data_IF_481541584426
#
_entry.id   IF_481541584426
#
_cell.length_a   1.000
_cell.length_b   1.000
_cell.length_c   1.000
_cell.angle_alpha   90.00
_cell.angle_beta   90.00
_cell.angle_gamma   90.00
#
_symmetry.space_group_name_H-M   'P 1'
#
loop_
_entity.id
_entity.type
_entity.pdbx_description
1 polymer ?
#
# COMPACT_ATOMS: atom_id res chain seq x y z
N UNK A 1 -4.91 -17.36 3.51
CA UNK A 1 -5.08 -17.70 1.99
C UNK A 1 -6.05 -16.48 1.36
N UNK A 2 -7.22 -16.78 1.92
CA UNK A 2 -8.52 -16.21 1.57
C UNK A 2 -8.77 -14.40 1.62
N UNK A 3 -8.25 -13.95 2.91
CA UNK A 3 -8.49 -12.64 3.27
C UNK A 3 -7.29 -12.01 2.37
N UNK A 4 -6.20 -12.44 1.90
CA UNK A 4 -4.74 -12.14 0.88
C UNK A 4 -5.42 -12.05 -0.39
N UNK A 5 -6.30 -13.00 -0.75
CA UNK A 5 -7.07 -12.86 -1.59
C UNK A 5 -8.24 -12.25 -2.01
N UNK A 6 -8.92 -11.59 -0.99
CA UNK A 6 -9.81 -10.84 -1.13
C UNK A 6 -9.51 -8.76 -1.16
N UNK A 7 -8.43 -8.86 -0.05
CA UNK A 7 -7.70 -7.67 -0.20
C UNK A 7 -6.91 -7.73 -1.34
N UNK A 8 -6.37 -8.53 -1.88
CA UNK A 8 -5.43 -8.06 -3.44
C UNK A 8 -7.32 -7.78 -4.38
N UNK A 9 -7.91 -8.32 -3.95
CA UNK A 9 -9.16 -7.81 -5.09
C UNK A 9 -10.28 -6.54 -4.53
N UNK A 10 -9.11 -6.14 -3.38
CA UNK A 10 -10.23 -4.45 -3.04
C UNK A 10 -11.16 -5.03 -2.36
N UNK A 11 -11.75 -6.03 -1.52
CA UNK A 11 -12.98 -6.78 -0.91
C UNK A 11 -11.96 -5.83 0.76
N UNK A 12 -12.79 -5.68 1.35
CA UNK A 12 -12.45 -5.56 2.55
C UNK A 12 -10.78 -5.16 3.16
N UNK A 13 -9.95 -4.89 2.33
CA UNK A 13 -8.93 -4.50 2.17
C UNK A 13 -8.18 -3.49 3.16
N UNK A 14 -9.24 -2.27 3.40
CA UNK A 14 -8.86 -1.47 4.66
C UNK A 14 -9.27 -2.02 6.32
N UNK A 15 -10.19 -3.38 6.29
CA UNK A 15 -10.23 -3.91 7.77
C UNK A 15 -8.86 -5.18 7.87
N UNK A 16 -8.20 -5.61 6.70
CA UNK A 16 -7.25 -6.13 5.89
C UNK A 16 -5.77 -6.14 7.00
N UNK A 17 -5.76 -5.71 8.74
CA UNK A 17 -4.73 -5.09 8.99
C UNK A 17 -4.03 -6.09 10.46
N UNK A 18 -3.65 -6.03 10.81
CA UNK A 18 -3.10 -6.39 12.58
C UNK A 18 -3.04 -5.35 13.35
N UNK A 19 -2.37 -5.51 15.03
CA UNK A 19 -1.85 -4.55 15.71
C UNK A 19 -0.98 -4.24 15.82
N UNK A 20 -1.16 -2.82 16.02
CA UNK A 20 0.07 -2.17 15.86
C UNK A 20 0.71 -2.70 17.41
N UNK A 21 2.68 -2.73 17.60
CA UNK A 21 3.09 -3.30 18.31
C UNK A 21 4.62 -3.69 17.75
N UNK A 22 5.09 -4.48 19.02
CA UNK A 22 6.57 -4.76 18.22
C UNK A 22 6.03 -6.47 18.37
N UNK A 23 6.76 -6.84 17.21
CA UNK A 23 6.93 -8.57 16.96
C UNK A 23 7.84 -9.02 17.02
N UNK A 24 8.68 -10.26 17.23
CA UNK A 24 9.80 -10.66 16.78
C UNK A 24 9.30 -12.24 15.79
N UNK A 25 10.44 -12.11 15.08
CA UNK A 25 10.78 -13.12 14.05
C UNK A 25 12.18 -13.85 14.41
N UNK A 26 11.89 -15.34 14.27
CA UNK A 26 12.94 -16.32 14.91
C UNK A 26 12.71 -16.02 16.75
N UNK A 27 14.46 -15.69 16.97
CA UNK A 27 14.68 -15.84 18.43
C UNK A 27 15.61 -14.36 18.65
N UNK A 28 15.30 -13.14 18.46
CA UNK A 28 16.30 -12.13 18.42
C UNK A 28 16.26 -11.87 19.78
N UNK A 29 17.50 -11.21 19.49
CA UNK A 29 18.21 -10.73 20.96
C UNK A 29 18.22 -9.38 21.01
N UNK A 30 19.27 -8.83 21.61
CA UNK A 30 19.53 -7.18 21.96
C UNK A 30 20.19 -6.35 20.84
N UNK A 31 20.55 -6.79 19.92
CA UNK A 31 21.66 -6.75 18.76
C UNK A 31 20.95 -6.55 17.34
N UNK A 32 19.81 -7.82 17.77
CA UNK A 32 19.13 -7.41 16.31
C UNK A 32 18.40 -6.46 15.39
N UNK A 33 18.49 -6.49 13.93
CA UNK A 33 17.59 -5.77 13.71
C UNK A 33 16.55 -5.36 14.17
N UNK A 34 15.80 -4.15 13.66
CA UNK A 34 14.47 -3.36 14.12
C UNK A 34 14.18 -2.51 12.51
N UNK A 35 13.30 -3.44 12.09
CA UNK A 35 12.63 -3.25 11.27
C UNK A 35 10.63 -2.45 11.32
N UNK A 36 10.64 -1.33 10.72
CA UNK A 36 9.49 -0.73 11.17
C UNK A 36 8.86 -1.05 10.09
N UNK A 37 7.23 -1.24 10.24
CA UNK A 37 6.46 -1.54 8.81
C UNK A 37 5.09 -0.95 9.61
N UNK A 38 4.25 -0.51 8.32
CA UNK A 38 2.76 -0.22 8.40
C UNK A 38 1.46 -1.91 8.91
N UNK A 39 0.82 -1.02 9.74
CA UNK A 39 -0.24 -2.09 10.07
C UNK A 39 -1.24 -2.95 8.85
N UNK A 40 -0.60 -2.66 8.24
CA UNK A 40 -1.71 -3.32 6.73
C UNK A 40 -0.87 -5.03 6.69
N UNK A 41 -1.91 -6.30 6.30
CA UNK A 41 -1.51 -7.63 6.78
C UNK A 41 -0.33 -7.51 5.79
N UNK A 42 -1.10 -7.34 4.29
CA UNK A 42 0.00 -7.59 3.57
C UNK A 42 1.46 -6.97 3.75
N UNK A 43 1.45 -6.00 3.96
CA UNK A 43 3.28 -5.63 3.77
C UNK A 43 3.68 -6.21 4.84
N UNK A 44 3.18 -6.52 6.52
CA UNK A 44 3.61 -7.14 7.05
C UNK A 44 4.12 -8.59 6.29
N UNK A 45 2.87 -9.33 6.24
CA UNK A 45 3.62 -10.95 6.11
C UNK A 45 4.48 -10.72 5.07
N UNK A 46 4.33 -9.68 4.02
CA UNK A 46 5.51 -9.57 3.05
C UNK A 46 6.93 -9.88 3.93
N UNK A 47 6.93 -8.33 4.44
CA UNK A 47 8.34 -8.16 5.06
C UNK A 47 8.64 -9.70 6.16
N UNK A 48 7.39 -10.27 6.84
CA UNK A 48 7.65 -11.53 7.71
C UNK A 48 8.63 -12.85 7.15
N UNK A 49 7.64 -12.76 6.00
CA UNK A 49 8.13 -13.57 4.97
C UNK A 49 9.78 -13.84 4.43
N UNK A 50 9.95 -12.68 4.09
CA UNK A 50 11.77 -12.30 3.82
C UNK A 50 12.62 -12.36 4.96
N UNK A 51 11.91 -12.57 6.06
CA UNK A 51 12.53 -12.68 7.76
C UNK A 51 13.01 -14.01 7.86
N UNK A 52 12.53 -14.73 7.32
CA UNK A 52 12.33 -15.94 7.99
C UNK A 52 13.67 -16.89 8.29
N UNK A 53 14.56 -15.92 7.44
CA UNK A 53 16.24 -16.41 8.22
C UNK A 53 16.82 -15.68 9.06
N UNK A 54 16.27 -14.60 9.49
CA UNK A 54 17.03 -13.76 10.38
C UNK A 54 15.96 -13.25 11.22
N UNK A 55 17.35 -13.63 13.28
CA UNK A 55 16.19 -13.13 14.27
C UNK A 55 16.04 -11.19 14.00
N UNK A 56 14.86 -11.17 13.96
CA UNK A 56 14.83 -9.26 13.76
C UNK A 56 13.42 -9.04 14.50
N UNK A 57 13.80 -7.74 15.05
CA UNK A 57 11.93 -6.84 15.62
C UNK A 57 11.57 -6.59 14.73
N UNK A 58 10.22 -6.74 14.51
CA UNK A 58 8.93 -5.88 13.67
C UNK A 58 8.48 -4.81 14.28
N UNK A 59 8.46 -3.33 14.41
CA UNK A 59 7.71 -2.35 14.99
C UNK A 59 6.48 -2.08 13.82
N UNK A 60 5.34 -2.51 14.32
CA UNK A 60 4.43 -2.11 13.59
C UNK A 60 3.64 -1.24 13.80
N UNK A 61 3.25 0.17 12.48
CA UNK A 61 2.76 1.42 12.95
C UNK A 61 1.53 1.77 12.89
N UNK A 62 0.62 1.89 13.42
CA UNK A 62 -0.58 2.34 13.36
C UNK A 62 -0.74 3.49 12.05
N UNK A 63 -1.32 2.28 10.27
CA UNK A 63 -1.74 3.49 9.26
C UNK A 63 -2.88 3.11 9.03
N UNK A 64 -3.74 2.74 9.89
CA UNK A 64 -5.46 2.41 9.36
C UNK A 64 -6.06 0.65 8.38
N UNK A 65 -4.21 0.33 8.40
CA UNK A 65 -4.25 -0.90 7.34
C UNK A 65 -4.24 -0.39 5.95
N UNK A 66 -3.63 1.09 5.70
CA UNK A 66 -3.00 1.17 4.93
C UNK A 66 -1.49 0.99 4.60
N UNK A 67 -1.14 0.56 3.75
CA UNK A 67 0.14 0.25 2.89
C UNK A 67 1.17 1.51 3.08
N UNK A 68 2.32 0.98 3.56
CA UNK A 68 3.42 2.30 3.72
C UNK A 68 3.32 3.25 2.81
N UNK A 69 3.85 3.14 1.98
CA UNK A 69 4.19 4.30 0.81
C UNK A 69 2.62 5.13 0.84
N UNK A 70 1.18 4.76 0.71
CA UNK A 70 0.01 5.27 0.54
C UNK A 70 -0.24 6.27 2.24
N UNK A 71 0.54 5.35 2.84
CA UNK A 71 0.01 5.94 4.47
C UNK A 71 1.24 6.94 5.11
N UNK A 72 2.58 6.93 4.23
CA UNK A 72 3.31 8.08 4.69
C UNK A 72 2.98 9.51 3.71
N UNK A 73 2.42 9.17 2.44
CA UNK A 73 1.72 10.56 1.40
C UNK A 73 0.13 10.72 2.42
N UNK A 74 -0.30 10.35 3.44
CA UNK A 74 -1.33 10.90 3.96
C UNK A 74 -1.09 10.95 5.56
N UNK A 75 0.33 11.53 5.71
CA UNK A 75 0.44 11.58 7.19
C UNK A 75 -0.01 10.24 8.38
N UNK A 76 -0.32 8.82 7.84
CA UNK A 76 -0.27 8.36 8.76
C UNK A 76 0.61 7.39 8.97
N UNK A 77 1.71 6.99 8.24
CA UNK A 77 2.94 6.63 8.39
C UNK A 77 4.14 7.60 8.85
N UNK A 78 3.67 8.48 9.53
CA UNK A 78 4.54 9.83 10.02
C UNK A 78 5.64 9.45 10.95
N UNK A 79 6.03 11.07 11.35
CA UNK A 79 7.54 11.00 12.72
C UNK A 79 6.37 10.50 13.99
N UNK A 80 5.50 11.41 13.94
CA UNK A 80 5.10 11.35 15.56
C UNK A 80 4.52 9.99 16.01
N UNK A 81 4.22 8.88 15.05
CA UNK A 81 3.26 7.68 14.88
C UNK A 81 4.69 6.63 15.58
N UNK A 82 5.86 7.12 14.45
CA UNK A 82 7.05 6.05 14.59
C UNK A 82 7.32 6.31 15.79
N UNK A 83 7.98 7.46 16.73
CA UNK A 83 7.99 7.57 17.82
C UNK A 83 7.24 7.48 18.74
N UNK A 84 5.98 7.46 18.96
CA UNK A 84 5.22 6.94 19.69
C UNK A 84 5.09 5.48 19.74
N UNK A 85 5.39 4.83 18.66
CA UNK A 85 5.58 3.32 18.69
C UNK A 85 6.26 2.63 19.35
N UNK A 86 7.63 3.56 18.92
CA UNK A 86 9.15 3.03 19.32
C UNK A 86 9.42 3.66 21.31
N UNK A 87 8.14 4.73 21.94
CA UNK A 87 8.64 4.72 23.38
C UNK A 87 7.45 3.94 23.71
N UNK A 88 6.03 3.79 23.45
CA UNK A 88 5.18 2.81 23.62
C UNK A 88 5.27 1.24 23.89
N UNK A 89 6.77 0.42 22.51
CA UNK A 89 7.26 -0.75 22.78
C UNK A 89 8.28 -1.00 23.88
N UNK A 90 8.64 0.54 24.43
CA UNK A 90 9.71 -0.17 25.65
C UNK A 90 10.58 -0.30 24.63
N UNK A 91 11.47 -0.16 23.76
CA UNK A 91 12.29 -0.45 22.77
C UNK A 91 13.68 -0.37 23.16
N UNK A 92 14.29 0.53 23.76
CA UNK A 92 15.14 1.31 24.36
C UNK A 92 15.74 0.14 25.60
N UNK A 93 14.41 -0.88 26.29
CA UNK A 93 14.98 -2.08 27.32
C UNK A 93 15.06 -2.95 26.72
N UNK A 94 14.72 -3.02 25.38
CA UNK A 94 14.99 -4.76 24.33
C UNK A 94 16.37 -4.49 23.79
N UNK A 95 16.52 -3.58 23.15
CA UNK A 95 18.18 -3.28 22.22
C UNK A 95 18.97 -2.64 22.88
N UNK A 96 20.04 -2.81 22.39
CA UNK A 96 21.03 -2.15 23.00
C UNK A 96 21.79 -1.21 22.09
N UNK A 97 21.44 -1.32 20.71
CA UNK A 97 21.89 -0.29 19.63
C UNK A 97 20.48 0.62 19.65
N UNK A 98 20.84 1.81 19.33
CA UNK A 98 19.56 2.45 18.59
C UNK A 98 19.39 3.06 17.00
N UNK A 99 19.12 1.92 16.49
CA UNK A 99 18.63 2.35 15.07
C UNK A 99 17.48 1.14 14.73
N UNK A 100 17.10 2.17 13.80
CA UNK A 100 15.60 1.35 13.25
C UNK A 100 15.08 1.65 11.79
N UNK A 101 15.47 0.18 10.92
CA UNK A 101 15.18 0.58 9.61
C UNK A 101 14.20 0.80 8.97
N UNK A 102 13.75 1.84 8.54
CA UNK A 102 12.09 2.15 7.47
C UNK A 102 12.38 1.48 6.49
N UNK A 103 11.21 1.37 5.47
CA UNK A 103 11.27 1.45 4.27
C UNK A 103 11.91 2.60 3.69
N UNK A 104 12.03 2.70 2.47
CA UNK A 104 12.62 3.81 1.62
C UNK A 104 11.71 4.61 1.16
N UNK A 105 10.32 4.33 1.00
CA UNK A 105 8.93 4.68 0.64
C UNK A 105 8.38 5.24 1.89
N UNK A 106 8.69 5.49 2.93
CA UNK A 106 8.26 6.01 4.39
C UNK A 106 8.89 7.50 4.03
N UNK A 107 10.18 7.43 3.87
CA UNK A 107 10.78 8.96 3.83
C UNK A 107 10.01 10.20 3.05
N UNK A 108 8.58 10.21 2.13
CA UNK A 108 7.74 11.18 2.29
C UNK A 108 7.42 11.31 3.78
N UNK A 109 7.05 10.93 4.13
CA UNK A 109 6.29 11.20 5.69
C UNK A 109 7.02 11.20 7.06
N UNK A 110 8.27 10.57 7.19
CA UNK A 110 9.72 10.21 8.34
C UNK A 110 10.00 11.49 8.21
N UNK A 111 10.61 12.71 9.11
CA UNK A 111 11.48 12.82 9.28
C UNK A 111 12.51 12.45 10.29
N UNK A 112 13.89 11.47 9.75
CA UNK A 112 14.69 10.81 10.71
C UNK A 112 15.47 11.64 11.56
N UNK A 113 15.48 13.29 10.89
CA UNK A 113 16.32 13.90 12.11
C UNK A 113 15.31 14.16 13.43
N UNK A 114 13.77 13.69 12.76
CA UNK A 114 13.27 14.50 14.53
C UNK A 114 12.83 12.80 15.01
N UNK A 115 12.62 11.99 14.31
CA UNK A 115 12.56 10.52 15.41
C UNK A 115 13.95 10.54 16.05
N UNK A 116 14.76 10.60 15.45
CA UNK A 116 16.30 10.59 16.18
C UNK A 116 16.20 11.65 17.24
N UNK A 117 15.67 12.86 17.65
CA UNK A 117 15.83 13.66 18.35
C UNK A 117 14.91 13.38 19.61
N UNK A 118 13.54 12.60 18.82
CA UNK A 118 12.20 12.52 19.83
C UNK A 118 12.27 10.89 20.61
N UNK A 119 12.84 10.11 20.08
CA UNK A 119 12.84 8.60 20.02
C UNK A 119 14.67 8.26 20.70
N UNK A 120 15.29 8.87 20.04
CA UNK A 120 16.64 8.89 20.43
C UNK A 120 17.42 7.70 19.20
N UNK A 121 16.35 7.42 18.62
CA UNK A 121 16.66 6.26 17.90
C UNK A 121 16.94 6.46 16.01
N UNK A 122 17.79 6.66 15.64
CA UNK A 122 18.42 6.43 13.99
C UNK A 122 17.87 6.39 13.55
N UNK A 123 17.15 6.54 12.03
CA UNK A 123 16.30 5.77 11.00
C UNK A 123 17.52 5.71 9.90
N UNK A 124 17.80 4.31 9.75
CA UNK A 124 17.96 3.92 8.30
C UNK A 124 17.34 3.71 7.34
N UNK A 125 17.48 4.61 6.02
CA UNK A 125 16.28 3.98 5.13
C UNK A 125 16.69 2.64 4.57
N UNK A 126 16.10 1.30 4.67
CA UNK A 126 15.78 0.09 4.29
C UNK A 126 15.47 0.09 2.43
N UNK A 127 15.40 -0.81 1.74
CA UNK A 127 14.91 -1.00 0.49
C UNK A 127 13.71 -0.68 0.42
N UNK A 128 13.16 -0.40 -0.96
CA UNK A 128 12.26 -0.30 -1.46
C UNK A 128 11.12 -1.77 -1.24
N UNK A 129 12.09 -3.21 -1.49
CA UNK A 129 11.31 -3.88 -2.11
C UNK A 129 11.35 -4.87 -0.62
N UNK A 130 10.88 -5.81 0.49
CA UNK A 130 11.07 -6.30 1.02
C UNK A 130 12.19 -7.60 0.84
N UNK A 131 12.55 -8.31 -0.52
CA UNK A 131 13.15 -9.36 -0.80
C UNK A 131 14.48 -8.47 -0.58
N UNK A 132 14.64 -7.50 -0.76
CA UNK A 132 16.38 -6.94 -0.74
C UNK A 132 16.14 -6.82 0.58
N UNK A 133 15.59 -7.20 1.67
CA UNK A 133 16.14 -6.99 3.35
C UNK A 133 17.22 -8.02 3.42
N UNK A 134 17.31 -9.22 3.44
CA UNK A 134 18.43 -9.80 3.53
C UNK A 134 19.65 -9.60 3.18
N UNK A 135 19.66 -8.83 1.78
CA UNK A 135 20.74 -8.63 0.64
C UNK A 135 20.99 -7.39 1.55
N UNK A 136 20.22 -6.26 2.05
CA UNK A 136 20.87 -4.98 2.36
C UNK A 136 21.64 -5.47 4.11
N UNK A 137 21.19 -6.57 5.13
CA UNK A 137 21.51 -6.55 6.04
C UNK A 137 22.71 -6.77 5.94
N UNK A 138 22.66 -8.34 4.91
CA UNK A 138 24.07 -9.09 4.84
C UNK A 138 25.37 -7.82 4.32
N UNK A 139 24.88 -6.61 3.56
CA UNK A 139 25.80 -6.28 3.15
C UNK A 139 26.18 -4.96 4.12
N UNK A 140 26.14 -5.26 5.06
CA UNK A 140 26.40 -4.06 6.05
C UNK A 140 25.27 -2.99 6.31
N UNK A 141 24.23 -3.51 6.02
CA UNK A 141 23.06 -2.33 6.06
C UNK A 141 23.27 -1.47 5.05
N UNK A 142 24.35 -1.25 3.99
CA UNK A 142 24.18 -0.52 2.55
C UNK A 142 22.87 -1.15 1.74
N UNK A 143 22.79 0.15 0.94
CA UNK A 143 21.46 0.51 -0.03
C UNK A 143 22.36 0.82 -1.13
N UNK A 144 21.91 -0.32 -2.19
CA UNK A 144 22.72 -0.17 -3.61
C UNK A 144 21.59 0.63 -4.24
N UNK A 145 21.98 1.11 -5.29
CA UNK A 145 20.86 1.79 -6.23
C UNK A 145 19.80 1.40 -6.81
N UNK A 146 19.77 0.10 -7.12
CA UNK A 146 18.93 -0.85 -7.46
C UNK A 146 17.51 -1.01 -6.48
N UNK A 147 17.82 -0.93 -5.27
CA UNK A 147 16.90 -1.63 -3.86
C UNK A 147 16.17 0.39 -3.64
N UNK A 148 16.89 1.21 -4.09
CA UNK A 148 15.93 2.41 -3.90
C UNK A 148 15.00 2.28 -5.03
N UNK A 149 14.91 1.95 -6.26
CA UNK A 149 14.20 2.49 -7.37
C UNK A 149 12.74 1.32 -7.18
N UNK A 150 11.58 2.06 -8.08
CA UNK A 150 10.02 1.05 -7.77
C UNK A 150 10.40 0.95 -9.72
N UNK A 151 10.43 0.03 -10.12
CA UNK A 151 10.33 -1.00 -11.22
C UNK A 151 9.06 -0.14 -11.98
N UNK A 152 8.02 -0.13 -11.31
CA UNK A 152 6.58 -0.38 -12.32
C UNK A 152 6.40 -1.37 -13.21
N UNK A 153 7.30 -2.43 -12.89
CA UNK A 153 7.29 -3.81 -14.19
C UNK A 153 5.64 -3.68 -14.51
N UNK A 154 5.54 -4.26 -15.40
CA UNK A 154 4.00 -5.07 -16.12
C UNK A 154 3.31 -5.92 -15.32
N UNK A 155 3.95 -6.82 -14.34
CA UNK A 155 3.38 -7.58 -13.39
C UNK A 155 3.13 -6.40 -12.17
N UNK A 156 3.37 -5.68 -12.08
CA UNK A 156 3.44 -5.04 -10.56
C UNK A 156 1.95 -3.83 -11.09
N UNK A 157 1.54 -3.92 -12.15
CA UNK A 157 1.01 -2.65 -12.69
C UNK A 157 -0.61 -3.74 -12.56
N UNK A 158 0.03 -4.82 -13.37
CA UNK A 158 -1.12 -5.57 -14.08
C UNK A 158 -2.38 -6.34 -12.56
N UNK A 159 -1.54 -5.91 -11.11
CA UNK A 159 -1.87 -6.79 -9.81
C UNK A 159 -2.92 -5.84 -9.69
N UNK A 160 -2.65 -4.29 -10.11
CA UNK A 160 -3.62 -3.49 -9.44
C UNK A 160 -4.91 -3.08 -10.10
N UNK A 161 -4.80 -3.82 -11.14
CA UNK A 161 -6.20 -3.37 -12.02
C UNK A 161 -7.67 -4.35 -11.18
N UNK A 162 -7.76 -5.36 -10.84
CA UNK A 162 -8.61 -5.69 -9.95
C UNK A 162 -9.10 -4.89 -8.93
N UNK A 163 -8.10 -4.23 -8.05
CA UNK A 163 -8.30 -3.45 -7.07
C UNK A 163 -9.51 -1.94 -7.96
N UNK A 164 -8.42 -1.45 -8.96
CA UNK A 164 -9.50 -0.83 -9.44
C UNK A 164 -10.94 -1.01 -10.35
N UNK A 165 -11.29 -2.00 -11.11
CA UNK A 165 -12.12 -2.51 -10.67
C UNK A 165 -13.12 -2.79 -9.63
N UNK A 166 -13.07 -3.33 -8.56
CA UNK A 166 -13.38 -3.50 -7.44
C UNK A 166 -14.00 -2.02 -7.08
N UNK A 167 -13.76 -1.07 -7.28
CA UNK A 167 -13.68 0.49 -6.42
C UNK A 167 -15.15 0.76 -8.16
N UNK A 168 -15.97 0.21 -8.96
CA UNK A 168 -16.62 0.57 -10.02
C UNK A 168 -18.09 0.11 -9.82
N UNK A 169 -18.52 -0.61 -9.07
CA UNK A 169 -19.62 -1.31 -8.62
C UNK A 169 -20.42 -0.10 -7.92
N UNK A 170 -19.96 0.49 -7.18
CA UNK A 170 -20.69 1.22 -6.12
C UNK A 170 -21.43 2.92 -7.11
N UNK A 171 -20.41 3.20 -7.54
CA UNK A 171 -20.78 4.40 -8.54
C UNK A 171 -21.47 3.94 -10.04
N UNK A 172 -21.40 2.77 -10.72
CA UNK A 172 -22.16 2.04 -11.66
C UNK A 172 -23.60 1.96 -11.13
N UNK A 173 -23.51 1.54 -9.71
CA UNK A 173 -24.78 1.05 -9.25
C UNK A 173 -25.96 2.01 -9.37
N UNK A 174 -25.76 3.57 -9.05
CA UNK A 174 -26.22 5.07 -9.43
C UNK A 174 -25.76 5.51 -10.70
N UNK A 175 -25.20 5.05 -11.86
CA UNK A 175 -24.74 5.84 -12.53
C UNK A 175 -25.54 5.14 -13.60
N UNK A 176 -26.12 3.78 -13.79
CA UNK A 176 -26.84 3.11 -14.88
C UNK A 176 -28.65 3.13 -14.88
N UNK A 177 -29.02 3.97 -13.52
CA UNK A 177 -30.49 4.02 -13.83
C UNK A 177 -30.87 5.61 -13.98
N UNK A 178 -29.20 6.50 -13.53
CA UNK A 178 -29.31 8.26 -14.63
C UNK A 178 -29.12 7.65 -15.97
N UNK A 179 -28.30 7.09 -16.39
CA UNK A 179 -28.14 6.87 -17.63
C UNK A 179 -29.38 7.15 -18.46
N UNK A 180 -29.96 5.44 -18.08
CA UNK A 180 -31.69 5.41 -18.58
C UNK A 180 -32.24 6.64 -18.30
N UNK A 181 -32.72 6.95 -17.28
CA UNK A 181 -33.64 8.06 -17.49
C UNK A 181 -33.40 9.30 -18.31
N UNK A 182 -31.70 10.12 -18.42
CA UNK A 182 -31.38 11.37 -18.96
C UNK A 182 -31.70 10.62 -20.39
N UNK A 183 -31.33 9.79 -20.88
CA UNK A 183 -31.32 9.21 -22.44
C UNK A 183 -32.77 8.90 -22.56
N UNK A 184 -33.78 8.65 -21.88
CA UNK A 184 -35.09 8.83 -21.92
C UNK A 184 -35.70 10.21 -22.69
N UNK A 185 -35.31 11.02 -22.35
CA UNK A 185 -35.96 12.63 -22.09
C UNK A 185 -35.44 12.72 -23.72
N UNK A 186 -36.71 13.68 -24.31
CA UNK A 186 -36.66 14.07 -25.42
C UNK A 186 -38.24 15.19 -25.40
N UNK A 187 -38.09 15.57 -26.82
CA UNK A 187 -39.34 16.62 -27.49
C UNK A 187 -40.91 16.01 -26.71
N UNK A 188 -40.91 14.45 -26.22
CA UNK A 188 -42.02 14.29 -26.01
C UNK A 188 -42.16 13.95 -24.57
N UNK A 189 -41.41 14.17 -23.46
CA UNK A 189 -41.43 14.19 -22.10
C UNK A 189 -40.40 13.33 -21.84
N UNK A 190 -40.68 11.92 -22.30
CA UNK A 190 -39.96 10.78 -21.92
C UNK A 190 -40.36 9.17 -22.83
N UNK A 191 -39.43 8.97 -23.53
CA UNK A 191 -39.43 7.88 -24.57
C UNK A 191 -38.76 6.82 -24.39
N UNK A 192 -39.82 5.46 -23.89
CA UNK A 192 -38.74 4.45 -23.22
C UNK A 192 -37.61 3.75 -24.16
N UNK A 193 -37.89 4.04 -25.73
CA UNK A 193 -37.13 3.63 -27.05
C UNK A 193 -35.77 4.15 -27.09
N UNK A 194 -36.07 5.34 -26.42
CA UNK A 194 -34.97 6.65 -26.68
C UNK A 194 -34.27 6.20 -25.64
N UNK A 195 -34.76 6.20 -24.45
CA UNK A 195 -33.90 5.43 -23.28
C UNK A 195 -33.32 4.12 -23.33
N UNK A 196 -33.45 3.48 -24.26
CA UNK A 196 -32.91 2.18 -24.31
C UNK A 196 -31.90 2.32 -25.76
N UNK A 197 -31.60 3.14 -26.54
CA UNK A 197 -31.03 3.40 -27.95
C UNK A 197 -30.34 4.20 -27.45
N UNK A 198 -30.34 5.27 -26.98
CA UNK A 198 -29.20 6.40 -26.63
C UNK A 198 -28.48 5.90 -25.19
N UNK A 199 -29.20 5.86 -24.15
CA UNK A 199 -28.44 4.70 -23.09
C UNK A 199 -27.79 3.72 -23.24
N UNK A 200 -27.76 2.90 -24.55
CA UNK A 200 -26.93 1.74 -24.98
C UNK A 200 -25.11 2.56 -25.29
N UNK A 201 -25.98 3.25 -26.28
CA UNK A 201 -24.46 4.46 -26.66
C UNK A 201 -23.63 4.65 -25.61
N UNK A 202 -24.05 5.41 -24.45
CA UNK A 202 -23.93 5.68 -23.38
C UNK A 202 -22.91 4.91 -22.47
N UNK A 203 -23.74 3.95 -22.31
CA UNK A 203 -23.04 2.44 -21.37
C UNK A 203 -21.83 1.80 -22.06
N UNK A 204 -21.58 1.78 -23.59
CA UNK A 204 -20.98 0.96 -24.59
C UNK A 204 -19.97 2.22 -24.38
N UNK A 205 -20.03 3.81 -24.07
CA UNK A 205 -19.05 4.81 -24.40
C UNK A 205 -17.83 4.72 -22.59
N UNK A 206 -19.18 4.72 -21.75
CA UNK A 206 -18.96 4.21 -20.29
C UNK A 206 -17.80 3.28 -19.89
N UNK A 207 -18.39 1.83 -21.02
CA UNK A 207 -17.47 0.07 -20.57
C UNK A 207 -16.14 0.81 -21.52
N UNK A 208 -16.49 1.23 -22.59
CA UNK A 208 -14.97 1.79 -23.48
C UNK A 208 -13.74 2.92 -22.77
N UNK A 209 -14.83 3.34 -21.50
CA UNK A 209 -14.01 4.28 -20.57
C UNK A 209 -13.12 3.69 -19.81
N UNK A 210 -13.80 2.40 -18.99
CA UNK A 210 -13.54 1.46 -17.97
C UNK A 210 -12.40 0.85 -18.61
N UNK A 211 -12.38 0.36 -19.91
CA UNK A 211 -11.40 -0.93 -20.22
C UNK A 211 -10.22 0.18 -21.05
N UNK A 212 -10.54 1.32 -21.21
CA UNK A 212 -9.45 2.53 -21.35
C UNK A 212 -8.29 2.60 -19.97
N UNK A 213 -9.24 3.54 -19.44
CA UNK A 213 -8.42 3.61 -18.06
C UNK A 213 -8.11 3.04 -16.90
N UNK A 214 -8.80 1.73 -16.50
CA UNK A 214 -8.33 1.05 -15.43
C UNK A 214 -7.90 -0.17 -15.89
N UNK A 215 -7.92 -0.75 -17.24
CA UNK A 215 -7.09 -1.67 -17.92
C UNK A 215 -6.03 -1.29 -18.70
N UNK A 216 -6.51 -0.67 -19.95
CA UNK A 216 -5.04 -0.40 -20.90
C UNK A 216 -4.36 0.37 -20.69
N UNK A 217 -4.73 1.68 -19.94
CA UNK A 217 -3.85 2.93 -19.66
C UNK A 217 -2.27 1.82 -18.80
N UNK A 218 -2.71 1.27 -17.68
CA UNK A 218 -1.79 0.86 -16.62
C UNK A 218 -1.00 -0.21 -17.45
N UNK A 219 -1.48 -1.04 -18.32
CA UNK A 219 -0.69 -1.73 -19.21
C UNK A 219 0.14 -1.01 -20.43
N UNK A 220 -0.41 -0.28 -20.62
CA UNK A 220 0.32 0.65 -22.26
C UNK A 220 1.25 1.56 -21.75
N UNK A 221 1.08 2.17 -20.45
CA UNK A 221 1.73 3.33 -19.86
C UNK A 221 3.43 3.71 -20.13
N UNK A 222 4.18 2.30 -20.28
CA UNK A 222 5.72 2.52 -20.51
C UNK A 222 5.53 3.05 -22.43
N UNK A 223 4.86 2.61 -23.13
CA UNK A 223 4.27 2.90 -24.36
C UNK A 223 3.57 4.00 -25.08
N UNK A 224 2.88 4.79 -23.93
CA UNK A 224 2.26 5.96 -23.98
C UNK A 224 3.06 7.43 -23.40
N UNK A 225 3.62 8.22 -24.91
CA UNK A 225 4.20 9.25 -25.07
C UNK A 225 3.85 10.43 -23.52
#
# INVERSE_FOLDING_TARGET
ILGTLAARLGTGRNQYKIAPGLYCVGNPGQDSAVLVTANYKLSFDTLRKELTLLDAWILVVDTRGINVWCAAGKALFGTREVVRCVNHSMLKKLVRHNQLILPQLAATGVSAHQVKKESGFAVLWGPVRAKDIQGFIANGRKVDGSMRQVTFSMGERIVLIPVELSQLPKPTMWLLPAIFLLSGIGTGFFSLSDAFSRGLMVLTAYAAGILGGAVAAPVLLPWIP
#
